data_IF_139022153176
#
_entry.id   IF_139022153176
#
_cell.length_a   1.000
_cell.length_b   1.000
_cell.length_c   1.000
_cell.angle_alpha   90.00
_cell.angle_beta   90.00
_cell.angle_gamma   90.00
#
_symmetry.space_group_name_H-M   'P 1'
#
loop_
_entity.id
_entity.type
_entity.pdbx_description
1 polymer ?
#
# COMPACT_ATOMS: atom_id res chain seq x y z
N UNK A 1 -24.74 4.93 13.22
CA UNK A 1 -25.11 3.84 12.52
C UNK A 1 -25.32 3.84 10.78
N UNK A 2 -25.60 3.77 9.64
CA UNK A 2 -24.92 4.75 8.48
C UNK A 2 -26.27 3.38 7.88
N UNK A 3 -27.33 3.62 6.93
CA UNK A 3 -28.18 2.78 6.93
C UNK A 3 -28.10 3.21 4.97
N UNK A 4 -28.01 1.94 4.35
CA UNK A 4 -28.11 1.48 2.71
C UNK A 4 -28.84 0.63 2.55
N UNK A 5 -29.70 0.46 1.47
CA UNK A 5 -30.84 -0.64 1.21
C UNK A 5 -31.61 -1.22 2.22
N UNK A 6 -31.55 -1.11 3.45
CA UNK A 6 -32.47 -1.30 4.07
C UNK A 6 -31.59 -2.22 5.24
N UNK A 7 -29.99 -2.11 5.34
CA UNK A 7 -29.23 -2.59 6.42
C UNK A 7 -28.42 -1.64 7.11
N UNK A 8 -28.17 -2.22 8.39
CA UNK A 8 -27.71 -1.66 8.77
C UNK A 8 -25.80 -1.16 8.63
N UNK A 9 -24.65 -0.50 9.03
CA UNK A 9 -23.44 -0.51 8.87
C UNK A 9 -22.73 0.55 9.80
N UNK A 10 -22.07 -0.17 10.45
CA UNK A 10 -20.74 1.02 11.36
C UNK A 10 -20.30 2.20 10.60
N UNK A 11 -19.60 1.71 9.74
CA UNK A 11 -18.64 2.57 8.61
C UNK A 11 -19.00 2.74 7.27
N UNK A 12 -19.28 3.60 6.53
CA UNK A 12 -19.49 3.48 4.72
C UNK A 12 -18.27 4.11 4.59
N UNK A 13 -17.72 3.14 3.32
CA UNK A 13 -16.65 4.16 2.40
C UNK A 13 -16.81 4.16 1.16
N UNK A 14 -17.17 5.45 0.82
CA UNK A 14 -16.93 6.15 -1.08
C UNK A 14 -15.52 6.40 -1.46
N UNK A 15 -15.99 4.93 -2.69
CA UNK A 15 -14.85 4.93 -3.62
C UNK A 15 -13.89 3.40 -3.30
N UNK A 16 -13.71 3.06 -4.59
CA UNK A 16 -13.72 1.58 -5.01
C UNK A 16 -11.74 1.83 -5.47
N UNK A 17 -11.10 2.57 -5.08
CA UNK A 17 -9.56 2.78 -5.57
C UNK A 17 -9.00 2.19 -4.22
N UNK A 18 -7.59 2.14 -4.53
CA UNK A 18 -6.65 1.63 -3.12
C UNK A 18 -6.95 2.69 -1.90
N UNK A 19 -7.17 3.63 -2.06
CA UNK A 19 -7.44 4.58 -0.70
C UNK A 19 -8.68 4.28 0.04
N UNK A 20 -10.34 4.01 -1.02
CA UNK A 20 -10.63 3.10 -0.53
C UNK A 20 -10.89 1.96 0.23
N UNK A 21 -10.21 0.84 -0.50
CA UNK A 21 -10.29 -0.40 0.10
C UNK A 21 -9.38 -0.27 1.35
N UNK A 22 -8.14 0.24 1.57
CA UNK A 22 -6.92 1.17 2.70
C UNK A 22 -8.04 0.84 4.03
N UNK A 23 -9.27 2.06 3.99
CA UNK A 23 -9.51 2.53 4.56
C UNK A 23 -10.50 1.51 4.56
N UNK A 24 -11.40 1.39 3.83
CA UNK A 24 -12.18 -0.22 4.82
C UNK A 24 -11.48 -1.36 5.46
N UNK A 25 -10.66 -1.95 4.87
CA UNK A 25 -9.66 -2.62 5.64
C UNK A 25 -9.02 -2.06 6.95
N UNK A 26 -8.86 -0.99 7.19
CA UNK A 26 -8.52 -0.30 8.67
C UNK A 26 -9.56 -0.24 9.26
N UNK A 27 -11.13 0.25 8.86
CA UNK A 27 -11.87 0.43 9.75
C UNK A 27 -12.27 -0.98 10.10
N UNK A 28 -11.98 -1.98 9.45
CA UNK A 28 -12.77 -3.48 10.18
C UNK A 28 -11.82 -3.93 10.62
N UNK A 29 -10.28 -3.42 10.48
CA UNK A 29 -9.41 -4.37 11.74
C UNK A 29 -9.73 -3.76 13.12
N UNK A 30 -10.22 -2.22 13.02
CA UNK A 30 -10.14 -1.43 14.14
C UNK A 30 -11.66 -1.94 15.23
N UNK A 31 -12.56 -2.15 14.26
CA UNK A 31 -13.55 -2.60 15.17
C UNK A 31 -13.52 -3.93 15.45
N UNK A 32 -12.65 -4.80 15.34
CA UNK A 32 -12.77 -6.19 15.42
C UNK A 32 -12.95 -7.23 14.64
N UNK A 33 -12.75 -7.69 13.62
CA UNK A 33 -12.77 -8.75 12.76
C UNK A 33 -11.94 -9.65 13.72
N UNK A 34 -13.04 -10.64 14.76
CA UNK A 34 -12.28 -11.57 15.21
C UNK A 34 -12.09 -13.21 13.82
N UNK A 35 -11.06 -13.60 13.71
CA UNK A 35 -9.98 -15.15 13.50
C UNK A 35 -9.37 -15.06 11.92
N UNK A 36 -7.95 -15.59 12.74
CA UNK A 36 -7.58 -16.21 11.94
C UNK A 36 -6.13 -15.89 11.40
N UNK A 37 -4.93 -15.19 11.59
CA UNK A 37 -3.91 -15.22 11.37
C UNK A 37 -3.09 -16.64 11.28
N UNK A 38 -2.74 -16.04 9.68
CA UNK A 38 -1.27 -17.14 9.90
C UNK A 38 -0.25 -15.91 8.41
N UNK A 39 1.03 -16.04 8.78
CA UNK A 39 1.65 -14.83 7.66
C UNK A 39 2.70 -16.22 7.02
N UNK A 40 3.10 -16.32 5.69
CA UNK A 40 4.24 -17.01 5.48
C UNK A 40 5.16 -15.72 4.20
N UNK A 41 6.77 -15.62 4.97
CA UNK A 41 7.95 -15.02 3.98
C UNK A 41 8.25 -15.28 3.50
N UNK A 42 8.58 -15.17 2.14
CA UNK A 42 9.60 -15.64 1.03
C UNK A 42 10.45 -14.79 1.02
N UNK A 43 11.70 -15.55 0.75
CA UNK A 43 13.41 -15.49 0.80
C UNK A 43 13.62 -15.19 -0.44
N UNK A 44 14.80 -14.31 -0.41
CA UNK A 44 15.90 -14.27 -1.66
C UNK A 44 15.73 -12.79 -1.93
N UNK A 45 16.53 -11.77 -1.34
CA UNK A 45 17.29 -11.05 -2.12
C UNK A 45 18.61 -11.25 -3.17
N UNK A 46 18.89 -11.09 -4.27
CA UNK A 46 19.81 -11.05 -4.66
C UNK A 46 20.36 -10.01 -4.70
N UNK A 47 22.10 -9.50 -4.00
CA UNK A 47 22.88 -8.68 -3.95
C UNK A 47 22.52 -7.28 -4.54
N UNK A 48 22.02 -6.50 -3.67
CA UNK A 48 21.73 -5.37 -4.70
C UNK A 48 22.04 -4.16 -3.72
N UNK A 49 23.08 -3.60 -4.04
CA UNK A 49 23.46 -1.98 -2.86
C UNK A 49 22.17 -1.16 -3.23
N UNK A 50 21.07 -1.43 -2.02
CA UNK A 50 20.14 -0.60 -1.64
C UNK A 50 21.16 0.38 -0.33
N UNK A 51 21.28 1.37 -1.14
CA UNK A 51 21.57 2.27 0.41
C UNK A 51 20.59 2.56 0.87
N UNK A 52 20.31 3.01 2.21
CA UNK A 52 19.61 3.25 3.32
C UNK A 52 18.60 4.87 2.49
N UNK A 53 17.36 4.29 2.48
CA UNK A 53 16.65 5.94 2.47
C UNK A 53 15.94 6.13 3.63
N UNK A 54 16.08 7.32 4.68
CA UNK A 54 16.19 7.56 5.54
C UNK A 54 14.48 8.70 5.48
N UNK A 55 14.41 8.91 6.22
CA UNK A 55 12.93 10.18 6.83
C UNK A 55 13.46 10.75 5.50
N UNK A 56 14.53 11.49 6.52
CA UNK A 56 15.03 13.02 6.11
C UNK A 56 15.16 13.09 4.37
N UNK A 57 15.43 12.13 4.10
CA UNK A 57 16.04 11.75 2.37
C UNK A 57 14.82 12.42 1.86
N UNK A 58 13.53 11.48 2.14
CA UNK A 58 12.22 11.07 1.75
C UNK A 58 11.25 12.51 2.15
N UNK A 59 11.72 13.42 2.87
CA UNK A 59 11.28 14.67 3.19
C UNK A 59 11.95 15.82 2.16
N UNK A 60 13.56 15.82 1.97
CA UNK A 60 13.99 16.51 1.73
C UNK A 60 13.50 16.38 -0.74
N UNK A 61 13.59 14.95 -0.80
CA UNK A 61 12.62 14.60 -1.75
C UNK A 61 11.25 15.62 -2.12
N UNK A 62 10.84 14.83 -1.04
CA UNK A 62 9.07 15.95 -1.14
C UNK A 62 9.12 16.69 -1.30
N UNK A 63 9.98 17.96 -0.67
CA UNK A 63 10.19 19.42 -0.73
C UNK A 63 10.92 19.98 -1.61
N UNK A 64 12.05 19.55 -2.70
CA UNK A 64 12.26 19.45 -3.93
C UNK A 64 11.16 19.14 -5.31
N UNK A 65 10.82 17.91 -5.41
CA UNK A 65 9.77 18.05 -6.01
C UNK A 65 8.07 18.16 -6.16
N UNK A 66 7.73 18.99 -4.91
CA UNK A 66 6.84 19.73 -4.84
C UNK A 66 6.95 21.24 -4.98
N UNK A 67 8.57 21.58 -5.00
CA UNK A 67 9.00 23.20 -4.53
C UNK A 67 8.30 23.67 -3.40
N UNK A 68 8.70 22.77 -2.67
CA UNK A 68 8.20 23.10 -1.19
C UNK A 68 6.36 23.32 -0.92
N UNK A 69 5.71 23.10 -1.85
CA UNK A 69 4.05 23.53 -1.65
C UNK A 69 3.59 22.57 -0.84
N UNK A 70 3.90 21.46 -0.46
CA UNK A 70 2.82 20.16 0.28
C UNK A 70 2.72 20.83 1.78
N UNK A 71 1.37 20.13 2.02
CA UNK A 71 1.17 20.31 3.45
C UNK A 71 2.10 20.08 4.48
N UNK A 72 3.24 20.78 5.29
CA UNK A 72 3.83 20.12 6.08
C UNK A 72 3.58 19.20 7.10
N UNK A 73 2.47 18.86 7.57
CA UNK A 73 1.68 17.74 8.49
C UNK A 73 1.57 16.47 7.82
N UNK A 74 0.51 16.98 6.81
CA UNK A 74 0.60 15.56 5.74
C UNK A 74 1.76 15.29 5.19
N UNK A 75 2.53 15.88 4.84
CA UNK A 75 4.29 15.18 4.47
C UNK A 75 4.86 14.67 5.37
N UNK A 76 4.92 15.28 6.54
CA UNK A 76 5.40 14.28 7.70
C UNK A 76 4.53 12.82 8.12
N UNK A 77 3.15 12.84 8.01
CA UNK A 77 2.66 11.87 8.19
C UNK A 77 2.73 10.49 6.89
N UNK A 78 2.94 11.27 5.97
CA UNK A 78 2.74 10.22 4.60
C UNK A 78 4.32 9.84 5.14
N UNK A 79 5.41 10.24 5.16
CA UNK A 79 6.58 9.74 5.49
C UNK A 79 6.73 8.63 6.55
N UNK A 80 6.41 9.15 7.40
CA UNK A 80 6.64 8.13 8.79
C UNK A 80 5.56 7.06 8.35
N UNK A 81 4.75 7.23 8.23
CA UNK A 81 3.69 6.29 7.90
C UNK A 81 4.02 4.79 6.51
N UNK A 82 4.83 5.56 6.05
CA UNK A 82 4.86 4.97 4.65
C UNK A 82 5.20 3.46 4.84
N UNK A 83 6.38 3.18 5.64
CA UNK A 83 6.92 1.71 5.43
C UNK A 83 6.22 0.72 6.06
N UNK A 84 4.84 1.18 7.57
CA UNK A 84 4.21 0.20 8.22
C UNK A 84 3.08 0.14 7.10
N UNK A 85 2.89 1.06 6.47
CA UNK A 85 1.46 1.10 5.24
C UNK A 85 1.76 0.06 4.14
N UNK A 86 2.91 -0.09 3.64
CA UNK A 86 3.89 -1.31 2.68
C UNK A 86 3.84 -2.63 3.56
N UNK A 87 3.84 -2.52 4.75
CA UNK A 87 4.30 -3.60 5.47
C UNK A 87 3.07 -4.32 5.78
N UNK A 88 1.67 -3.53 6.16
CA UNK A 88 0.12 -3.86 6.14
C UNK A 88 -0.22 -4.83 4.80
N UNK A 89 -0.31 -3.41 4.02
CA UNK A 89 -0.79 -4.54 2.84
C UNK A 89 0.31 -5.69 2.60
N UNK A 90 1.29 -5.72 2.66
CA UNK A 90 2.25 -7.32 2.48
C UNK A 90 1.15 -8.43 3.46
N UNK A 91 0.79 -7.60 4.87
CA UNK A 91 0.14 -8.57 5.73
C UNK A 91 -0.84 -9.10 5.07
N UNK A 92 -1.75 -7.97 4.48
CA UNK A 92 -2.97 -8.46 3.88
C UNK A 92 -3.07 -9.36 2.52
N UNK A 93 -1.89 -9.87 1.91
CA UNK A 93 -1.58 -10.86 0.68
C UNK A 93 -1.59 -9.98 -0.55
N UNK A 94 -0.86 -8.47 -0.28
CA UNK A 94 -0.35 -7.87 -1.55
C UNK A 94 0.83 -8.63 -2.32
N UNK A 95 0.91 -9.10 -3.06
CA UNK A 95 2.21 -10.05 -3.84
C UNK A 95 3.00 -8.68 -4.39
N UNK A 96 4.32 -8.25 -3.21
CA UNK A 96 5.11 -7.42 -4.18
C UNK A 96 5.74 -7.72 -4.72
N UNK A 97 6.65 -7.05 -5.18
CA UNK A 97 7.62 -8.11 -6.55
C UNK A 97 8.78 -6.46 -6.64
N UNK A 98 10.27 -7.48 -6.90
CA UNK A 98 10.76 -6.33 -7.16
C UNK A 98 11.04 -5.69 -8.66
N UNK A 99 10.71 -4.57 -8.89
CA UNK A 99 11.06 -3.40 -10.10
C UNK A 99 11.66 -3.88 -11.15
N UNK A 100 12.71 -4.64 -11.31
CA UNK A 100 13.54 -5.33 -12.00
C UNK A 100 13.16 -5.31 -13.82
N UNK A 101 11.95 -5.30 -13.78
CA UNK A 101 11.77 -5.53 -15.54
C UNK A 101 11.26 -3.84 -15.57
N UNK A 102 11.27 -3.11 -14.79
CA UNK A 102 10.78 -1.43 -15.56
C UNK A 102 12.06 -0.61 -14.64
N UNK A 103 12.67 -0.17 -13.79
CA UNK A 103 13.11 0.44 -13.15
C UNK A 103 15.00 0.03 -12.34
N UNK A 104 15.05 -1.01 -12.70
CA UNK A 104 16.97 -2.00 -12.74
C UNK A 104 17.62 -1.75 -13.87
N UNK A 105 18.98 -1.14 -14.08
CA UNK A 105 19.90 -1.18 -15.17
C UNK A 105 20.52 -1.86 -14.48
N UNK A 106 21.11 -2.73 -15.39
CA UNK A 106 22.66 -3.24 -15.02
C UNK A 106 23.82 -2.59 -15.42
N UNK A 107 24.81 -2.31 -14.24
CA UNK A 107 26.03 -1.61 -14.08
C UNK A 107 26.73 -2.43 -13.59
N UNK A 108 27.75 -3.01 -14.71
CA UNK A 108 29.00 -3.98 -14.54
C UNK A 108 28.31 -5.45 -14.04
N UNK A 109 28.40 -5.69 -12.58
CA UNK A 109 27.81 -6.89 -12.17
C UNK A 109 27.00 -6.65 -11.24
N UNK A 110 26.65 -5.46 -10.94
CA UNK A 110 25.57 -4.69 -9.91
C UNK A 110 24.08 -4.78 -10.69
N UNK A 111 22.94 -4.60 -10.03
CA UNK A 111 21.50 -3.89 -10.25
C UNK A 111 21.49 -2.92 -9.39
N UNK A 112 20.99 -1.43 -10.37
CA UNK A 112 20.91 -0.30 -9.61
C UNK A 112 19.65 0.34 -9.72
N UNK A 113 18.50 0.40 -8.89
CA UNK A 113 17.04 1.01 -9.17
C UNK A 113 17.45 2.09 -8.96
N UNK A 114 16.67 2.88 -10.30
CA UNK A 114 16.37 4.17 -10.51
C UNK A 114 15.30 4.87 -9.80
N UNK A 115 15.62 5.96 -9.15
CA UNK A 115 14.28 6.53 -8.13
C UNK A 115 14.42 5.73 -6.81
N UNK A 116 15.13 5.17 -6.33
CA UNK A 116 14.82 4.08 -4.95
C UNK A 116 13.75 3.34 -4.93
N UNK A 117 12.93 3.30 -6.35
CA UNK A 117 11.64 2.56 -6.53
C UNK A 117 12.27 0.99 -6.67
N UNK A 118 12.72 -0.02 -5.86
CA UNK A 118 12.75 -1.26 -5.61
C UNK A 118 11.23 -2.35 -5.36
N UNK A 119 10.57 -1.91 -5.15
CA UNK A 119 9.20 -2.27 -4.73
C UNK A 119 8.10 -2.20 -5.47
N UNK A 120 7.21 -2.66 -6.52
CA UNK A 120 6.06 -2.29 -7.33
C UNK A 120 5.23 -3.76 -6.74
N UNK A 121 4.32 -3.60 -7.32
CA UNK A 121 3.04 -4.49 -7.84
C UNK A 121 2.97 -4.85 -9.09
N UNK A 122 2.10 -5.60 -9.50
CA UNK A 122 1.63 -6.24 -10.77
C UNK A 122 1.76 -5.31 -11.58
N UNK A 123 0.61 -4.51 -11.20
CA UNK A 123 -0.23 -2.93 -11.70
C UNK A 123 -1.20 -2.48 -10.87
N UNK A 124 -1.41 -1.37 -11.12
CA UNK A 124 -2.76 -0.66 -10.19
C UNK A 124 -3.71 -0.96 -10.19
N UNK A 125 -4.42 -2.30 -11.52
CA UNK A 125 -5.64 -2.98 -11.07
C UNK A 125 -5.57 -4.39 -10.31
N UNK A 126 -4.16 -4.69 -10.66
CA UNK A 126 -4.01 -6.32 -9.61
C UNK A 126 -3.96 -6.00 -7.87
N UNK A 127 -3.57 -4.41 -7.89
CA UNK A 127 -3.69 -3.75 -6.61
C UNK A 127 -5.37 -3.63 -5.97
N UNK A 128 -6.19 -3.08 -6.94
CA UNK A 128 -7.63 -3.58 -6.65
C UNK A 128 -7.85 -4.52 -6.15
N UNK A 129 -8.06 -5.48 -7.07
CA UNK A 129 -8.41 -7.01 -7.15
C UNK A 129 -7.77 -7.55 -5.94
N UNK A 130 -6.27 -7.21 -5.17
CA UNK A 130 -5.81 -8.11 -4.15
C UNK A 130 -6.59 -7.46 -2.96
N UNK A 131 -6.72 -6.15 -3.03
CA UNK A 131 -7.46 -5.11 -2.27
C UNK A 131 -9.08 -5.84 -1.81
N UNK A 132 -10.07 -6.27 -3.09
CA UNK A 132 -11.13 -6.49 -3.51
C UNK A 132 -11.26 -8.28 -2.43
N UNK A 133 -10.34 -9.00 -3.09
CA UNK A 133 -10.16 -10.34 -2.01
C UNK A 133 -9.96 -9.95 -0.77
N UNK A 134 -8.84 -9.04 0.14
CA UNK A 134 -8.51 -9.14 1.12
C UNK A 134 -9.99 -8.45 2.01
N UNK A 135 -10.80 -7.82 1.35
CA UNK A 135 -12.18 -7.02 1.66
C UNK A 135 -12.91 -8.62 1.59
N UNK A 136 -13.39 -9.17 1.00
CA UNK A 136 -13.95 -10.30 1.15
C UNK A 136 -13.84 -11.34 2.27
N UNK A 137 -12.18 -11.24 2.04
CA UNK A 137 -11.76 -12.76 3.37
C UNK A 137 -12.49 -12.09 4.65
N UNK A 138 -11.96 -10.49 4.63
CA UNK A 138 -12.91 -10.02 6.24
C UNK A 138 -14.00 -9.97 6.78
N UNK A 139 -14.61 -10.53 5.40
CA UNK A 139 -16.30 -10.10 5.66
C UNK A 139 -16.85 -8.54 5.43
N UNK A 140 -15.95 -7.94 4.24
CA UNK A 140 -16.15 -6.52 4.13
C UNK A 140 -17.05 -6.61 2.92
N UNK A 141 -18.67 -6.16 2.97
CA UNK A 141 -19.34 -5.88 1.74
C UNK A 141 -18.63 -4.97 0.90
N UNK A 142 -18.26 -4.95 -0.45
CA UNK A 142 -18.36 -4.20 -1.37
C UNK A 142 -18.99 -4.23 -2.66
N UNK A 143 -19.97 -2.76 -2.57
CA UNK A 143 -21.14 -2.64 -3.63
C UNK A 143 -20.43 -1.65 -5.08
N UNK A 144 -20.11 -2.59 -6.05
CA UNK A 144 -20.15 -1.07 -7.01
C UNK A 144 -20.82 -0.90 -8.03
N UNK A 145 -20.73 0.45 -7.57
CA UNK A 145 -21.93 1.43 -8.20
C UNK A 145 -21.40 1.47 -9.35
N UNK A 146 -22.36 0.74 -10.54
CA UNK A 146 -22.25 1.17 -12.40
C UNK A 146 -22.00 2.64 -12.69
N UNK A 147 -21.14 2.83 -12.76
CA UNK A 147 -21.42 4.18 -13.64
C UNK A 147 -21.99 4.44 -15.39
#
# INVERSE_FOLDING_TARGET
MAVLSGQEYDVIVVGAGNAGYCAAISAAETLGVSSGRRVLPIDRVHSSDLNSYTEDDFLSDLHRVTGGRYDRALGQTRVRESNDNIKRLASHGVPFQHGFNRQAYKIGDRYKFWGAMCLKTEDGKGLVEDHQRTCARLGIESVQVGT
#
